data_IF_844370571890
#
_entry.id   IF_844370571890
#
_cell.length_a   1.000
_cell.length_b   1.000
_cell.length_c   1.000
_cell.angle_alpha   90.00
_cell.angle_beta   90.00
_cell.angle_gamma   90.00
#
_symmetry.space_group_name_H-M   'P 1'
#
loop_
_entity.id
_entity.type
_entity.pdbx_description
1 polymer ?
#
# COMPACT_ATOMS: atom_id res chain seq x y z
N UNK A 1 -22.86 -18.60 32.19
CA UNK A 1 -23.88 -18.72 31.32
C UNK A 1 -23.59 -16.80 31.28
N UNK A 2 -22.92 -16.92 29.99
CA UNK A 2 -22.54 -15.64 29.95
C UNK A 2 -24.03 -14.79 29.81
N UNK A 3 -23.85 -13.42 30.05
CA UNK A 3 -25.17 -12.73 30.62
C UNK A 3 -25.68 -11.89 29.21
N UNK A 4 -26.79 -12.26 28.81
CA UNK A 4 -27.23 -11.55 27.66
C UNK A 4 -26.99 -10.24 27.40
N UNK A 5 -26.54 -9.45 27.97
CA UNK A 5 -26.10 -7.86 28.11
C UNK A 5 -24.76 -7.85 27.14
N UNK A 6 -24.14 -9.01 27.65
CA UNK A 6 -22.55 -9.48 26.90
C UNK A 6 -22.16 -9.74 25.28
N UNK A 7 -23.37 -10.48 25.09
CA UNK A 7 -23.83 -11.08 23.47
C UNK A 7 -24.13 -9.66 22.94
N UNK A 8 -25.15 -8.89 23.29
CA UNK A 8 -25.41 -7.60 22.35
C UNK A 8 -24.33 -6.57 22.25
N UNK A 9 -23.55 -6.57 23.08
CA UNK A 9 -22.19 -5.70 22.90
C UNK A 9 -20.84 -6.56 21.93
N UNK A 10 -20.62 -7.58 21.61
CA UNK A 10 -20.28 -8.24 21.20
C UNK A 10 -20.60 -8.13 19.11
N UNK A 11 -22.15 -8.26 19.63
CA UNK A 11 -22.78 -7.34 18.07
C UNK A 11 -22.94 -6.16 17.46
N UNK A 12 -22.29 -5.46 18.49
CA UNK A 12 -22.22 -4.07 17.78
C UNK A 12 -20.93 -3.89 17.56
N UNK A 13 -19.76 -4.50 17.93
CA UNK A 13 -18.50 -4.17 17.49
C UNK A 13 -17.96 -5.31 16.18
N UNK A 14 -19.00 -6.04 16.20
CA UNK A 14 -18.51 -6.80 14.96
C UNK A 14 -18.83 -6.83 13.45
N UNK A 15 -19.20 -5.81 13.74
CA UNK A 15 -20.16 -5.04 11.76
C UNK A 15 -19.62 -4.31 11.25
N UNK A 16 -17.86 -4.16 11.38
CA UNK A 16 -17.61 -3.68 10.17
C UNK A 16 -17.01 -4.48 8.54
N UNK A 17 -18.09 -4.66 8.58
CA UNK A 17 -17.59 -6.10 6.79
C UNK A 17 -17.33 -4.92 5.50
N UNK A 18 -15.61 -4.69 5.85
CA UNK A 18 -14.75 -4.07 5.03
C UNK A 18 -15.36 -5.09 3.57
N UNK A 19 -16.08 -4.01 3.19
CA UNK A 19 -16.67 -4.32 1.42
C UNK A 19 -15.62 -4.42 0.95
N UNK A 20 -15.37 -5.31 0.13
CA UNK A 20 -14.09 -5.49 -0.96
C UNK A 20 -14.03 -4.14 -1.91
N UNK A 21 -12.52 -3.31 -1.59
CA UNK A 21 -13.40 -1.96 -2.53
C UNK A 21 -13.10 -2.50 -4.03
N UNK A 22 -13.71 -1.73 -4.68
CA UNK A 22 -13.94 -1.67 -6.27
C UNK A 22 -12.39 -2.04 -7.00
N UNK A 23 -11.84 -3.34 -7.71
CA UNK A 23 -11.05 -3.92 -8.27
C UNK A 23 -9.80 -2.74 -8.66
N UNK A 24 -10.45 -1.36 -9.42
CA UNK A 24 -9.16 -0.36 -9.27
C UNK A 24 -8.54 0.21 -8.27
N UNK A 25 -9.73 0.46 -7.06
CA UNK A 25 -9.05 0.75 -5.86
C UNK A 25 -8.11 0.15 -5.53
N UNK A 26 -8.21 -1.36 -5.34
CA UNK A 26 -7.74 -2.69 -4.70
C UNK A 26 -6.10 -2.45 -6.01
N UNK A 27 -6.25 -2.29 -7.10
CA UNK A 27 -4.73 -2.65 -7.30
C UNK A 27 -4.27 -1.27 -6.94
N UNK A 28 -4.65 -0.03 -6.89
CA UNK A 28 -3.71 0.79 -6.68
C UNK A 28 -3.59 1.27 -5.30
N UNK A 29 -4.17 0.47 -4.52
CA UNK A 29 -3.38 0.25 -2.67
C UNK A 29 -2.53 -0.59 -2.79
N UNK A 30 -2.36 -1.79 -3.59
CA UNK A 30 -1.82 -2.65 -3.69
C UNK A 30 -0.30 -2.19 -4.06
N UNK A 31 -0.28 -1.29 -4.97
CA UNK A 31 0.83 -0.80 -5.78
C UNK A 31 1.46 0.36 -4.51
N UNK A 32 0.80 1.17 -3.67
CA UNK A 32 0.95 2.27 -2.68
C UNK A 32 1.40 1.16 -1.78
N UNK A 33 1.21 0.21 -1.43
CA UNK A 33 1.78 -0.37 -0.23
C UNK A 33 3.16 -1.34 -0.69
N UNK A 34 2.63 -2.18 -1.88
CA UNK A 34 4.09 -2.19 -2.13
C UNK A 34 5.51 -1.04 -2.27
N UNK A 35 4.70 -0.04 -2.64
CA UNK A 35 5.87 0.73 -3.02
C UNK A 35 6.21 1.32 -1.07
N UNK A 36 5.33 1.62 -0.52
CA UNK A 36 5.78 1.77 1.13
C UNK A 36 6.75 0.38 1.76
N UNK A 37 6.25 -0.65 1.34
CA UNK A 37 6.90 -1.62 2.21
C UNK A 37 8.36 -1.74 1.50
N UNK A 38 8.70 -1.29 0.29
CA UNK A 38 10.73 -1.10 -0.20
C UNK A 38 11.13 -0.07 0.63
N UNK A 39 10.56 1.01 0.81
CA UNK A 39 11.10 2.40 1.24
C UNK A 39 11.00 2.04 2.94
N UNK A 40 10.61 1.23 3.57
CA UNK A 40 10.60 0.37 4.69
C UNK A 40 11.95 -0.36 5.15
N UNK A 41 12.27 -0.60 4.21
CA UNK A 41 13.36 -1.55 3.96
C UNK A 41 14.85 -1.15 4.45
N UNK A 42 15.56 -1.41 5.37
CA UNK A 42 16.65 -1.38 6.24
C UNK A 42 17.79 -1.04 5.05
N UNK A 43 18.63 -0.01 5.20
CA UNK A 43 19.34 0.16 4.00
C UNK A 43 19.26 1.29 2.46
N UNK A 44 17.66 1.09 2.72
CA UNK A 44 17.15 2.40 1.47
C UNK A 44 17.46 3.51 2.29
N UNK A 45 18.33 4.02 1.42
CA UNK A 45 18.45 5.60 1.55
C UNK A 45 17.60 6.65 1.25
N UNK A 46 17.17 6.65 -0.19
CA UNK A 46 16.31 7.60 -0.47
C UNK A 46 15.39 6.88 -0.89
N UNK A 47 13.85 7.66 -0.72
CA UNK A 47 12.03 7.27 -1.03
C UNK A 47 11.99 7.09 -2.55
N UNK A 48 11.26 6.13 -2.70
CA UNK A 48 10.86 5.58 -4.06
C UNK A 48 9.76 6.18 -3.95
N UNK A 49 9.15 6.40 -5.94
CA UNK A 49 8.33 7.01 -6.15
C UNK A 49 7.72 5.68 -6.95
N UNK A 50 6.46 5.15 -7.13
CA UNK A 50 6.00 4.79 -9.02
C UNK A 50 6.07 5.77 -9.74
N UNK A 51 6.78 5.17 -10.64
CA UNK A 51 7.05 5.37 -11.81
C UNK A 51 6.37 5.52 -12.74
N UNK A 52 5.14 3.69 -13.23
CA UNK A 52 4.39 3.18 -13.61
C UNK A 52 4.43 2.24 -13.77
N UNK A 53 2.70 1.50 -13.92
CA UNK A 53 2.53 0.38 -13.72
C UNK A 53 1.37 -0.45 -14.26
N UNK A 54 1.45 -1.21 -14.69
CA UNK A 54 0.68 -2.07 -15.91
C UNK A 54 -0.52 -2.48 -15.14
N UNK A 55 -1.84 -1.94 -15.78
CA UNK A 55 -3.27 -2.69 -15.14
C UNK A 55 -3.29 -3.74 -16.23
N UNK A 56 -3.07 -4.10 -16.90
CA UNK A 56 -2.98 -5.92 -17.20
C UNK A 56 -3.52 -6.72 -16.48
N UNK A 57 -2.36 -6.88 -15.42
CA UNK A 57 -2.44 -8.03 -14.32
C UNK A 57 -3.79 -7.99 -13.76
N UNK A 58 -4.66 -9.33 -13.92
CA UNK A 58 -5.72 -9.79 -13.08
C UNK A 58 -5.44 -9.72 -12.14
N UNK A 59 -6.02 -8.89 -10.74
CA UNK A 59 -5.19 -9.49 -9.61
C UNK A 59 -5.63 -10.97 -9.04
N UNK A 60 -6.58 -11.35 -9.92
CA UNK A 60 -7.82 -12.95 -9.57
C UNK A 60 -6.45 -13.64 -10.01
N UNK A 61 -5.22 -14.11 -10.83
CA UNK A 61 -4.53 -14.92 -11.05
C UNK A 61 -2.99 -14.58 -10.26
N UNK A 62 -3.24 -13.31 -9.16
CA UNK A 62 -2.08 -13.98 -7.87
C UNK A 62 -0.78 -14.12 -8.01
N UNK A 63 0.43 -13.88 -8.69
CA UNK A 63 1.65 -13.67 -8.41
C UNK A 63 2.65 -12.72 -8.20
N UNK A 64 2.31 -11.01 -9.21
CA UNK A 64 2.99 -10.08 -9.52
C UNK A 64 2.25 -9.40 -9.65
N UNK A 65 2.84 -7.84 -9.08
CA UNK A 65 2.32 -6.58 -9.69
C UNK A 65 3.95 -6.54 -10.30
N UNK A 66 3.24 -6.22 -11.70
CA UNK A 66 4.62 -5.50 -12.89
C UNK A 66 4.37 -4.04 -12.27
N UNK A 67 5.23 -3.61 -11.97
CA UNK A 67 5.12 -1.71 -11.85
C UNK A 67 7.09 -1.92 -11.86
N UNK A 68 7.04 -0.16 -12.24
CA UNK A 68 8.37 0.46 -11.95
C UNK A 68 8.18 1.48 -10.83
N UNK A 69 9.35 1.27 -10.07
CA UNK A 69 9.36 2.86 -9.32
C UNK A 69 11.12 3.24 -9.55
N UNK A 70 11.27 4.51 -9.00
CA UNK A 70 12.33 5.21 -9.39
C UNK A 70 12.92 6.27 -8.04
N UNK A 71 14.15 6.17 -7.98
CA UNK A 71 14.57 7.17 -6.31
C UNK A 71 14.08 8.00 -6.53
N UNK A 72 13.77 9.10 -5.60
CA UNK A 72 13.48 10.20 -5.50
C UNK A 72 14.77 10.71 -4.62
N UNK A 73 14.35 12.73 -4.59
CA UNK A 73 16.04 13.44 -3.85
C UNK A 73 15.23 13.08 -1.95
N UNK A 74 14.35 12.88 -1.86
CA UNK A 74 13.98 12.48 -0.26
C UNK A 74 14.73 11.41 0.49
N UNK A 75 15.08 11.60 1.69
CA UNK A 75 15.47 10.82 2.54
C UNK A 75 14.60 9.61 2.99
N UNK A 76 14.55 8.34 2.83
CA UNK A 76 13.16 7.07 3.21
C UNK A 76 13.48 7.24 4.77
N UNK A 77 14.31 7.90 5.43
CA UNK A 77 14.27 7.70 6.82
C UNK A 77 13.46 8.79 7.66
N UNK A 78 12.80 9.95 6.47
CA UNK A 78 12.19 10.98 6.87
C UNK A 78 10.67 10.44 6.96
N UNK A 79 10.52 9.06 6.41
CA UNK A 79 9.01 8.55 5.90
C UNK A 79 8.59 10.02 5.09
N UNK A 80 8.87 10.78 4.48
CA UNK A 80 7.90 11.38 3.22
C UNK A 80 6.98 10.95 2.85
N UNK A 81 6.05 11.48 1.88
CA UNK A 81 4.79 10.87 1.33
C UNK A 81 5.58 10.82 -0.05
N UNK A 82 5.68 9.89 -0.52
CA UNK A 82 6.80 9.33 -2.06
C UNK A 82 6.08 10.44 -3.09
N UNK A 83 4.56 11.02 -3.14
CA UNK A 83 4.25 11.76 -4.18
C UNK A 83 4.33 13.34 -4.21
N UNK A 84 5.32 13.52 -2.76
CA UNK A 84 5.77 14.81 -2.74
C UNK A 84 7.21 15.20 -2.93
N UNK A 85 7.38 14.29 -3.20
CA UNK A 85 9.06 14.02 -3.56
C UNK A 85 9.56 13.87 -5.19
N UNK A 86 10.49 14.62 -5.67
CA UNK A 86 10.81 14.59 -6.89
C UNK A 86 11.87 13.83 -6.75
N UNK A 87 11.78 13.45 -8.23
CA UNK A 87 12.64 11.78 -8.68
C UNK A 87 14.03 12.02 -8.96
N UNK A 88 14.72 11.37 -8.89
CA UNK A 88 16.17 12.20 -8.45
C UNK A 88 17.00 11.79 -9.64
N UNK A 89 17.72 13.05 -10.22
CA UNK A 89 18.38 12.83 -11.49
C UNK A 89 19.46 11.67 -11.39
N UNK A 90 18.99 10.93 -12.49
CA UNK A 90 19.72 9.22 -12.98
C UNK A 90 19.02 8.42 -11.30
N UNK A 91 18.39 8.69 -11.36
CA UNK A 91 17.53 7.62 -9.86
C UNK A 91 17.35 5.91 -10.79
N UNK A 92 18.04 5.16 -9.26
CA UNK A 92 17.87 3.75 -10.00
C UNK A 92 16.37 3.47 -10.09
#
# INVERSE_FOLDING_TARGET
>A
MPSPWVLVLLVVLGGARALPAPAPLAYTQALAQAVDSYNQRPGVQNAFRLLSADPGVELSSLRGLNFSMMETDCAASAHPNPDDCDFKENGV
#
